data_IF_095785065020
#
_entry.id   IF_095785065020
#
_cell.length_a   1.000
_cell.length_b   1.000
_cell.length_c   1.000
_cell.angle_alpha   90.00
_cell.angle_beta   90.00
_cell.angle_gamma   90.00
#
_symmetry.space_group_name_H-M   'P 1'
#
loop_
_entity.id
_entity.type
_entity.pdbx_description
1 polymer ?
#
# COMPACT_ATOMS: atom_id res chain seq x y z
N UNK A 1 22.93 -32.48 -47.81
CA UNK A 1 23.54 -31.47 -47.09
C UNK A 1 21.71 -30.41 -47.87
N UNK A 2 21.09 -30.62 -46.78
CA UNK A 2 19.88 -29.80 -47.20
C UNK A 2 19.02 -28.90 -45.68
N UNK A 3 19.01 -27.88 -45.14
CA UNK A 3 18.80 -27.12 -43.67
C UNK A 3 17.71 -27.53 -43.49
N UNK A 4 17.56 -28.04 -42.60
CA UNK A 4 15.77 -27.98 -41.86
C UNK A 4 15.94 -26.68 -41.76
N UNK A 5 14.80 -26.31 -42.23
CA UNK A 5 13.58 -24.94 -41.66
C UNK A 5 12.90 -25.34 -40.48
N UNK A 6 14.06 -24.56 -39.61
CA UNK A 6 12.54 -25.01 -38.13
C UNK A 6 11.64 -23.81 -38.22
N UNK A 7 10.35 -24.35 -38.53
CA UNK A 7 9.01 -23.55 -38.25
C UNK A 7 8.86 -22.75 -36.88
N UNK A 8 9.73 -21.56 -36.25
CA UNK A 8 9.69 -20.82 -35.50
C UNK A 8 7.77 -20.44 -35.08
N UNK A 9 7.18 -21.26 -34.82
CA UNK A 9 5.42 -20.33 -34.26
C UNK A 9 5.95 -19.27 -33.65
N UNK A 10 5.72 -18.42 -33.52
CA UNK A 10 5.97 -16.94 -33.30
C UNK A 10 4.32 -16.53 -32.14
N UNK A 11 4.32 -17.35 -30.75
CA UNK A 11 3.49 -16.85 -29.99
C UNK A 11 3.41 -15.57 -30.14
N UNK A 12 2.08 -15.46 -30.80
CA UNK A 12 1.87 -13.76 -30.54
C UNK A 12 1.72 -14.02 -28.82
N UNK A 13 2.52 -12.91 -28.65
CA UNK A 13 2.19 -12.76 -27.15
C UNK A 13 1.00 -11.25 -27.13
N UNK A 14 -0.25 -11.65 -26.70
CA UNK A 14 -1.60 -11.07 -26.49
C UNK A 14 -1.94 -12.07 -25.56
N UNK A 15 -1.66 -11.88 -24.52
CA UNK A 15 -2.50 -12.34 -23.19
C UNK A 15 -2.56 -12.19 -21.91
N UNK A 16 -1.58 -11.22 -21.55
CA UNK A 16 -1.60 -10.06 -20.30
C UNK A 16 -2.97 -9.93 -20.58
N UNK A 17 -3.96 -9.87 -20.15
CA UNK A 17 -5.38 -9.37 -20.06
C UNK A 17 -4.66 -8.55 -18.98
N UNK A 18 -4.93 -7.39 -19.58
CA UNK A 18 -4.94 -5.85 -18.53
C UNK A 18 -6.16 -5.82 -18.26
N UNK A 19 -6.66 -6.47 -17.52
CA UNK A 19 -7.76 -5.92 -16.18
C UNK A 19 -7.74 -4.54 -16.04
N UNK A 20 -8.51 -3.94 -16.86
CA UNK A 20 -8.75 -2.23 -15.84
C UNK A 20 -9.43 -2.86 -14.46
N UNK A 21 -7.94 -2.57 -13.62
CA UNK A 21 -8.73 -2.44 -12.02
C UNK A 21 -9.39 -1.24 -12.05
N UNK A 22 -10.59 -0.96 -11.87
CA UNK A 22 -11.50 0.32 -11.36
C UNK A 22 -11.13 0.75 -10.04
N UNK A 23 -11.44 -0.22 -9.18
CA UNK A 23 -11.78 -0.19 -8.01
C UNK A 23 -10.58 -1.26 -7.05
N UNK A 24 -9.71 -1.22 -6.22
CA UNK A 24 -9.30 -2.40 -5.31
C UNK A 24 -9.78 -2.20 -3.99
N UNK A 25 -9.47 -2.98 -2.98
CA UNK A 25 -10.00 -3.02 -1.70
C UNK A 25 -8.66 -3.58 -1.05
N UNK A 26 -7.76 -3.07 -0.04
CA UNK A 26 -6.66 -3.27 0.48
C UNK A 26 -6.75 -3.78 1.93
N UNK A 27 -7.01 -5.12 2.61
CA UNK A 27 -7.41 -4.64 3.99
C UNK A 27 -6.14 -4.87 4.77
N UNK A 28 -6.04 -4.40 5.89
CA UNK A 28 -5.02 -3.79 6.90
C UNK A 28 -5.09 -4.81 7.82
N UNK A 29 -4.31 -5.89 7.92
CA UNK A 29 -5.03 -6.73 9.39
C UNK A 29 -3.67 -7.44 9.67
N UNK A 30 -3.67 -7.79 10.97
CA UNK A 30 -2.34 -8.31 11.59
C UNK A 30 -0.92 -7.78 10.89
N UNK A 31 0.21 -8.34 11.71
CA UNK A 31 1.59 -7.71 11.57
C UNK A 31 1.45 -7.55 10.17
N UNK A 32 2.05 -6.57 9.59
CA UNK A 32 2.48 -5.90 8.18
C UNK A 32 3.99 -6.05 8.11
N UNK A 33 4.40 -7.20 7.09
CA UNK A 33 5.70 -7.35 7.23
C UNK A 33 6.22 -7.18 5.56
N UNK A 34 7.20 -5.16 5.27
CA UNK A 34 7.69 -4.42 4.82
C UNK A 34 8.63 -4.35 3.88
N UNK A 35 8.99 -4.42 3.06
CA UNK A 35 10.53 -4.36 2.61
C UNK A 35 10.50 -2.74 1.78
N UNK A 36 11.77 -1.97 2.69
CA UNK A 36 11.81 -1.13 1.28
C UNK A 36 13.14 -0.71 0.52
N UNK A 37 12.84 -0.83 -0.63
CA UNK A 37 14.17 -0.87 -1.32
C UNK A 37 13.77 0.97 -2.01
N UNK A 38 15.04 1.21 -2.83
CA UNK A 38 15.39 2.64 -3.33
C UNK A 38 16.31 2.35 -4.18
N UNK A 39 15.66 3.16 -5.52
CA UNK A 39 16.35 2.52 -6.73
C UNK A 39 16.96 4.49 -7.67
N UNK A 40 18.06 4.15 -8.48
CA UNK A 40 18.40 5.29 -9.14
C UNK A 40 18.55 6.66 -8.10
N UNK A 41 18.78 6.51 -6.84
CA UNK A 41 19.09 7.52 -5.99
C UNK A 41 19.89 8.62 -6.00
N UNK A 42 19.33 10.07 -5.90
CA UNK A 42 19.59 11.00 -6.55
C UNK A 42 19.79 11.86 -7.66
N UNK A 43 19.22 10.74 -8.41
CA UNK A 43 18.04 11.08 -9.82
C UNK A 43 16.79 11.50 -10.66
N UNK A 44 16.85 11.86 -11.56
CA UNK A 44 15.72 12.28 -11.98
C UNK A 44 14.51 11.36 -12.12
N UNK A 45 15.15 9.87 -12.23
CA UNK A 45 14.85 8.60 -12.35
C UNK A 45 14.40 7.62 -10.99
N UNK A 46 15.00 8.46 -9.29
CA UNK A 46 14.79 7.80 -8.13
C UNK A 46 13.45 7.58 -8.46
N UNK A 47 13.49 5.98 -7.24
CA UNK A 47 12.11 5.76 -6.98
C UNK A 47 12.11 4.90 -5.85
N UNK A 48 11.31 5.29 -5.04
CA UNK A 48 11.12 4.09 -3.89
C UNK A 48 10.03 3.28 -3.73
N UNK A 49 10.55 2.17 -3.17
CA UNK A 49 9.27 1.49 -3.42
C UNK A 49 9.02 0.23 -1.92
N UNK A 50 7.77 0.38 -1.82
CA UNK A 50 7.12 -0.26 -0.24
C UNK A 50 6.41 -1.76 -0.75
N UNK A 51 7.39 -2.55 -0.44
CA UNK A 51 6.76 -3.87 -0.47
C UNK A 51 5.69 -4.51 0.75
N UNK A 52 4.38 -4.64 0.69
CA UNK A 52 3.79 -5.17 1.47
C UNK A 52 2.85 -6.35 0.95
N UNK A 53 3.69 -8.06 1.32
CA UNK A 53 3.05 -9.15 0.96
C UNK A 53 2.96 -9.53 -0.26
N UNK A 54 1.63 -9.18 -1.08
CA UNK A 54 1.66 -8.93 -2.42
C UNK A 54 1.52 -7.56 -3.01
N UNK A 55 1.09 -6.52 -2.05
CA UNK A 55 1.13 -5.15 -2.82
C UNK A 55 2.12 -4.22 -3.00
N UNK A 56 2.84 -3.80 -4.09
CA UNK A 56 3.77 -3.10 -4.21
C UNK A 56 3.26 -1.89 -4.37
N UNK A 57 3.97 -0.51 -3.21
CA UNK A 57 3.83 0.98 -3.71
C UNK A 57 5.24 1.53 -4.21
N UNK A 58 4.80 1.98 -5.51
CA UNK A 58 6.28 2.66 -6.00
C UNK A 58 5.81 4.65 -5.56
N UNK A 59 6.67 5.03 -5.39
CA UNK A 59 7.04 6.54 -4.86
C UNK A 59 8.17 6.95 -5.98
N UNK A 60 7.65 8.05 -6.72
CA UNK A 60 8.49 8.95 -7.82
C UNK A 60 8.63 10.08 -6.97
N UNK A 61 8.43 10.74 -5.50
CA UNK A 61 8.87 11.92 -5.25
C UNK A 61 9.05 11.72 -3.71
N UNK A 62 9.35 12.58 -3.05
CA UNK A 62 9.21 12.88 -1.55
C UNK A 62 8.15 13.19 -0.87
N UNK A 63 6.73 13.82 -1.53
CA UNK A 63 6.08 14.49 -1.57
C UNK A 63 4.49 13.23 -1.32
N UNK A 64 4.87 12.54 -2.25
CA UNK A 64 3.84 11.16 -2.73
C UNK A 64 4.08 10.53 -1.84
N UNK A 65 5.15 9.99 -1.27
CA UNK A 65 5.20 9.27 -0.16
C UNK A 65 4.74 9.96 1.28
N UNK A 66 5.21 11.17 1.45
CA UNK A 66 4.94 12.05 2.76
C UNK A 66 2.92 11.79 2.70
N UNK A 67 2.50 12.72 1.44
CA UNK A 67 0.86 12.32 1.46
C UNK A 67 0.63 10.68 1.62
N UNK A 68 1.29 9.43 1.09
CA UNK A 68 0.13 8.44 1.65
C UNK A 68 0.51 8.42 3.02
N UNK A 69 1.92 8.17 4.10
CA UNK A 69 1.65 8.63 5.21
C UNK A 69 1.16 9.26 5.82
N UNK A 70 0.43 10.59 5.48
CA UNK A 70 -0.10 11.46 5.83
C UNK A 70 -1.68 11.21 6.03
N UNK A 71 -1.81 10.37 5.25
CA UNK A 71 -3.62 10.09 4.99
C UNK A 71 -3.28 8.61 6.00
N UNK A 72 -2.77 7.57 6.30
CA UNK A 72 -2.93 7.00 7.33
C UNK A 72 -2.62 7.52 8.89
N UNK A 73 -2.18 8.56 9.03
CA UNK A 73 -1.75 9.46 10.33
C UNK A 73 -3.32 10.11 10.32
N UNK A 74 -3.28 10.56 9.26
CA UNK A 74 -5.32 11.22 9.90
C UNK A 74 -6.37 10.30 9.81
N UNK A 75 -5.94 8.78 9.55
CA UNK A 75 -6.89 7.80 9.63
C UNK A 75 -7.07 7.56 11.48
N UNK A 76 -5.82 8.02 11.96
CA UNK A 76 -5.66 7.82 13.46
C UNK A 76 -7.00 7.50 14.51
N UNK A 77 -7.48 9.29 14.13
CA UNK A 77 -8.89 9.03 14.86
C UNK A 77 -10.12 8.75 14.64
N UNK A 78 -10.45 8.02 13.09
CA UNK A 78 -11.36 6.51 12.97
C UNK A 78 -10.94 5.40 13.54
N UNK A 79 -10.24 5.38 14.18
CA UNK A 79 -9.84 3.61 14.72
C UNK A 79 -10.58 3.76 16.16
N UNK A 80 -11.25 4.39 16.41
CA UNK A 80 -12.12 4.09 17.56
C UNK A 80 -12.99 2.87 17.84
N UNK A 81 -12.56 2.03 18.54
CA UNK A 81 -13.56 0.65 19.22
C UNK A 81 -12.87 -0.31 18.02
N UNK A 82 -11.50 0.04 17.17
CA UNK A 82 -11.31 -1.20 16.29
C UNK A 82 -10.85 -2.32 16.97
N UNK A 83 -10.61 -3.27 16.66
CA UNK A 83 -9.90 -4.50 17.30
C UNK A 83 -7.99 -4.20 17.75
N UNK A 84 -8.15 -4.91 18.77
CA UNK A 84 -6.15 -5.06 19.16
C UNK A 84 -5.88 -5.87 18.04
N UNK A 85 -5.99 -6.83 17.67
CA UNK A 85 -5.94 -7.84 16.73
C UNK A 85 -7.04 -8.82 15.71
N UNK A 86 -7.71 -8.59 14.84
CA UNK A 86 -8.96 -8.82 14.09
C UNK A 86 -8.55 -10.60 14.22
N UNK A 87 -9.31 -11.17 14.53
CA UNK A 87 -9.83 -12.82 13.85
C UNK A 87 -9.34 -12.45 12.15
N UNK A 88 -8.03 -12.98 11.73
CA UNK A 88 -7.93 -13.27 10.37
C UNK A 88 -8.51 -14.22 9.54
N UNK A 89 -9.41 -14.86 8.56
CA UNK A 89 -9.69 -15.71 8.18
C UNK A 89 -8.34 -16.70 7.66
N UNK A 90 -8.64 -17.49 7.97
CA UNK A 90 -6.86 -18.37 7.36
C UNK A 90 -6.94 -18.47 5.96
N UNK A 91 -5.66 -17.56 5.18
CA UNK A 91 -5.88 -17.88 3.80
C UNK A 91 -6.36 -19.24 3.41
N UNK A 92 -6.83 -19.37 2.28
CA UNK A 92 -7.45 -20.83 1.84
C UNK A 92 -6.26 -21.25 0.74
N UNK A 93 -5.73 -22.51 1.16
CA UNK A 93 -4.60 -22.93 0.74
C UNK A 93 -4.27 -22.99 -0.48
N UNK A 94 -4.70 -21.73 -1.95
CA UNK A 94 -4.01 -21.69 -2.76
C UNK A 94 -3.03 -20.93 -3.41
N UNK A 95 -1.31 -21.39 -2.43
CA UNK A 95 -0.37 -20.82 -2.50
C UNK A 95 -0.06 -20.35 -4.32
N UNK A 96 -0.84 -20.23 -4.87
CA UNK A 96 -0.08 -20.40 -6.70
C UNK A 96 -1.25 -19.94 -7.64
N UNK A 97 -2.35 -18.89 -6.70
CA UNK A 97 -3.13 -17.41 -7.37
C UNK A 97 -2.91 -16.99 -7.21
N UNK A 98 -1.93 -15.91 -6.22
CA UNK A 98 -1.86 -14.83 -5.72
C UNK A 98 -1.58 -13.49 -6.63
N UNK A 99 -2.66 -12.47 -6.92
CA UNK A 99 -2.40 -11.31 -7.61
C UNK A 99 -1.28 -10.34 -7.14
N UNK A 100 -0.33 -10.32 -7.65
CA UNK A 100 0.48 -9.09 -7.35
C UNK A 100 -0.25 -7.67 -8.19
N UNK A 101 -0.45 -6.50 -6.47
CA UNK A 101 -0.94 -5.42 -6.91
C UNK A 101 0.42 -4.63 -7.23
N UNK A 102 0.62 -3.48 -8.17
CA UNK A 102 1.69 -2.90 -8.07
C UNK A 102 0.56 -1.70 -8.27
N UNK A 103 0.98 -0.53 -7.38
CA UNK A 103 0.65 0.91 -7.17
C UNK A 103 1.78 1.80 -7.65
N UNK A 104 2.12 3.12 -8.28
CA UNK A 104 2.98 3.68 -8.87
C UNK A 104 1.89 5.02 -8.47
N UNK A 105 2.52 5.79 -7.38
CA UNK A 105 2.07 7.14 -6.88
C UNK A 105 3.07 8.41 -7.60
N UNK A 106 2.62 8.46 -8.77
CA UNK A 106 2.97 9.73 -10.11
C UNK A 106 2.91 11.00 -9.02
N UNK A 107 2.11 11.13 -8.67
CA UNK A 107 1.47 12.72 -7.88
C UNK A 107 0.94 12.04 -6.23
N UNK A 108 1.36 13.39 -5.56
CA UNK A 108 0.64 13.41 -4.11
C UNK A 108 -0.55 12.97 -3.94
N UNK A 109 -1.06 12.09 -3.73
CA UNK A 109 -2.68 11.72 -4.02
C UNK A 109 -3.27 12.34 -2.69
N UNK A 110 -4.54 13.04 -3.62
CA UNK A 110 -5.87 12.84 -2.37
C UNK A 110 -6.18 11.74 -1.70
N UNK A 111 -6.49 11.68 -0.34
CA UNK A 111 -7.52 10.77 0.55
C UNK A 111 -8.88 11.49 0.61
N UNK A 112 -9.55 10.39 1.54
CA UNK A 112 -10.41 10.86 2.53
C UNK A 112 -10.65 9.50 3.66
N UNK A 113 -11.29 9.71 4.58
CA UNK A 113 -11.44 8.93 5.57
C UNK A 113 -12.53 8.71 5.99
N UNK A 114 -13.06 7.44 6.21
CA UNK A 114 -14.50 7.13 6.32
C UNK A 114 -14.09 6.42 8.02
N UNK A 115 -14.77 6.39 8.79
CA UNK A 115 -15.60 5.57 10.09
C UNK A 115 -16.45 4.72 9.19
N UNK A 116 -15.98 2.98 9.52
CA UNK A 116 -17.23 2.15 9.39
C UNK A 116 -17.83 1.42 10.08
N UNK A 117 -18.82 1.00 10.85
CA UNK A 117 -19.51 -0.45 11.65
C UNK A 117 -19.93 -1.29 10.81
N UNK A 118 -20.51 -2.40 11.47
CA UNK A 118 -21.27 -2.97 10.92
C UNK A 118 -21.57 -4.73 11.97
N UNK A 119 -22.92 -4.89 12.51
CA UNK A 119 -23.06 -6.17 13.62
C UNK A 119 -22.52 -7.16 12.67
N UNK A 120 -21.71 -8.30 13.37
CA UNK A 120 -21.51 -9.47 12.61
C UNK A 120 -21.86 -9.88 13.40
N UNK A 121 -22.83 -11.16 12.95
CA UNK A 121 -23.65 -12.10 14.08
C UNK A 121 -22.44 -13.42 13.98
N UNK A 122 -22.02 -13.58 13.30
CA UNK A 122 -20.49 -14.73 12.99
C UNK A 122 -19.69 -14.60 14.81
N UNK A 123 -19.58 -12.85 15.02
CA UNK A 123 -18.79 -12.41 16.48
C UNK A 123 -19.87 -12.21 17.54
N UNK A 124 -21.21 -12.16 17.07
CA UNK A 124 -22.22 -12.26 17.86
C UNK A 124 -21.97 -10.17 18.60
N UNK A 125 -21.05 -9.14 17.73
CA UNK A 125 -20.74 -8.32 18.20
C UNK A 125 -20.70 -7.30 17.08
N UNK A 126 -20.69 -5.91 17.51
CA UNK A 126 -20.53 -4.91 16.18
C UNK A 126 -19.06 -5.03 16.21
N UNK A 127 -18.50 -5.03 14.59
CA UNK A 127 -16.99 -4.70 14.12
C UNK A 127 -16.98 -3.00 13.87
N UNK A 128 -15.76 -3.16 13.98
CA UNK A 128 -15.57 -1.23 13.44
C UNK A 128 -14.49 -1.26 12.51
N UNK A 129 -14.21 -0.46 12.08
CA UNK A 129 -13.23 -0.31 10.82
C UNK A 129 -12.74 1.15 10.73
N UNK A 130 -11.94 1.56 9.68
CA UNK A 130 -11.58 3.02 9.35
C UNK A 130 -11.43 2.38 7.66
N UNK A 131 -11.60 2.73 6.62
CA UNK A 131 -11.42 2.86 5.03
C UNK A 131 -10.69 4.17 5.06
N UNK A 132 -9.68 4.10 4.35
CA UNK A 132 -8.75 5.74 3.80
C UNK A 132 -9.08 4.76 1.73
N UNK A 133 -9.49 6.01 1.67
CA UNK A 133 -9.48 5.83 0.13
C UNK A 133 -8.78 6.94 -0.33
N UNK A 134 -8.03 6.36 -1.38
CA UNK A 134 -7.09 7.44 -2.20
C UNK A 134 -6.93 6.60 -3.46
N UNK A 135 -7.21 7.28 -4.56
CA UNK A 135 -6.98 7.28 -5.93
C UNK A 135 -7.53 5.69 -6.01
N UNK A 136 -6.83 4.60 -6.94
CA UNK A 136 -7.69 3.71 -7.33
C UNK A 136 -7.84 2.64 -6.42
N UNK A 137 -7.63 2.58 -4.50
CA UNK A 137 -7.05 1.85 -3.68
C UNK A 137 -7.70 2.55 -2.32
N UNK A 138 -8.95 1.41 -2.01
CA UNK A 138 -9.30 1.75 -0.33
C UNK A 138 -8.47 1.13 0.70
N UNK A 139 -8.21 1.34 1.38
CA UNK A 139 -7.18 0.81 2.60
C UNK A 139 -8.24 0.49 3.42
N UNK A 140 -8.64 -0.85 4.19
CA UNK A 140 -9.58 -1.02 5.38
C UNK A 140 -8.73 -1.61 6.24
N UNK A 141 -8.44 -0.82 7.50
CA UNK A 141 -7.69 -0.93 8.76
C UNK A 141 -8.86 -1.60 9.43
N UNK A 142 -8.45 -2.77 9.93
CA UNK A 142 -9.34 -3.54 10.65
C UNK A 142 -8.85 -3.77 12.13
N UNK A 143 -7.46 -3.65 12.74
CA UNK A 143 -7.13 -4.08 13.98
C UNK A 143 -5.66 -2.58 14.35
N UNK A 144 -5.48 -2.77 15.32
CA UNK A 144 -4.45 -2.40 15.75
C UNK A 144 -2.60 -2.56 14.94
N UNK A 145 -2.76 -3.95 15.50
CA UNK A 145 -1.57 -4.69 15.35
C UNK A 145 -1.18 -3.80 13.33
N UNK A 146 -2.25 -4.23 13.02
CA UNK A 146 -2.10 -4.14 11.45
C UNK A 146 -1.52 -2.74 11.00
N UNK A 147 -2.78 -1.87 11.81
CA UNK A 147 -2.46 -0.44 11.18
C UNK A 147 -1.05 0.23 12.23
N UNK A 148 -0.31 0.07 13.10
CA UNK A 148 0.71 -0.04 13.71
C UNK A 148 1.73 -0.26 13.14
N UNK A 149 1.72 -1.39 12.26
CA UNK A 149 2.78 -2.05 11.57
C UNK A 149 3.05 -1.44 10.27
N UNK A 150 1.84 -1.40 9.23
CA UNK A 150 2.02 -0.41 8.28
C UNK A 150 2.45 0.87 8.66
N UNK A 151 1.79 1.63 9.87
CA UNK A 151 2.76 2.96 10.34
C UNK A 151 3.99 3.29 10.27
N UNK A 152 4.58 1.60 11.01
CA UNK A 152 5.92 2.09 11.12
C UNK A 152 6.97 1.74 9.76
N UNK A 153 5.92 0.81 8.75
CA UNK A 153 6.80 0.78 7.58
C UNK A 153 6.42 1.64 6.87
N UNK A 154 5.46 3.05 6.25
CA UNK A 154 5.47 3.82 6.00
C UNK A 154 6.43 4.94 6.55
N UNK A 155 6.50 5.42 7.72
CA UNK A 155 7.74 6.53 8.11
C UNK A 155 8.94 5.70 7.55
N UNK A 156 9.26 4.51 7.55
CA UNK A 156 10.67 4.39 6.82
C UNK A 156 11.01 4.37 5.32
N UNK A 157 9.62 4.39 4.94
CA UNK A 157 9.49 4.44 3.39
C UNK A 157 9.52 6.17 3.22
N UNK A 158 9.00 6.81 3.92
CA UNK A 158 9.03 8.52 3.49
C UNK A 158 10.58 8.57 4.36
N UNK A 159 10.87 8.49 5.23
CA UNK A 159 12.52 8.49 5.18
C UNK A 159 13.50 8.18 4.34
N UNK A 160 12.88 6.63 3.35
CA UNK A 160 13.82 6.37 2.83
C UNK A 160 14.02 7.81 1.07
N UNK A 161 12.16 7.88 1.29
CA UNK A 161 12.02 8.69 0.28
C UNK A 161 12.75 9.94 0.08
N UNK A 162 12.93 10.82 1.26
CA UNK A 162 13.70 12.45 2.06
C UNK A 162 14.93 12.14 1.55
N UNK A 163 15.62 10.85 1.62
CA UNK A 163 17.00 10.97 1.40
C UNK A 163 16.66 10.46 0.05
N UNK A 164 16.09 10.23 -0.56
CA UNK A 164 16.57 9.37 -2.11
C UNK A 164 15.91 10.72 -3.76
N UNK A 165 14.82 11.40 -3.24
CA UNK A 165 13.92 12.29 -4.24
C UNK A 165 14.98 13.65 -3.87
N UNK A 166 15.35 14.30 -4.79
CA UNK A 166 15.87 15.69 -5.06
C UNK A 166 15.00 16.81 -4.30
N UNK A 167 13.26 15.95 -4.32
CA UNK A 167 12.13 17.09 -3.37
C UNK A 167 12.59 17.03 -1.65
N UNK A 168 13.79 16.19 -1.12
CA UNK A 168 13.22 15.55 -0.18
C UNK A 168 13.88 16.22 1.28
N UNK A 169 14.51 17.63 0.99
CA UNK A 169 14.29 18.50 2.23
C UNK A 169 13.38 19.86 2.24
N UNK A 170 12.08 19.41 1.13
CA UNK A 170 11.21 20.38 1.48
C UNK A 170 10.01 18.96 2.10
N UNK A 171 10.17 17.93 2.15
CA UNK A 171 8.86 16.91 2.64
C UNK A 171 9.78 16.19 3.80
N UNK A 172 11.03 16.59 4.42
CA UNK A 172 11.18 15.97 6.01
C UNK A 172 10.71 15.73 7.00
N UNK A 173 9.51 16.70 7.24
CA UNK A 173 8.50 16.92 8.39
C UNK A 173 7.64 15.20 8.33
N UNK A 174 8.15 14.33 9.86
CA UNK A 174 7.18 13.39 10.23
C UNK A 174 5.87 13.56 10.18
N UNK A 175 4.79 13.53 9.40
CA UNK A 175 3.14 13.80 9.35
C UNK A 175 2.44 12.84 10.06
N UNK A 176 3.23 12.00 11.18
CA UNK A 176 2.93 11.09 12.12
C UNK A 176 2.94 11.49 13.43
N UNK A 177 3.53 12.92 13.46
CA UNK A 177 4.04 13.86 15.04
C UNK A 177 3.12 14.75 14.56
N UNK A 178 1.95 14.81 15.65
CA UNK A 178 1.26 15.86 16.15
C UNK A 178 2.04 17.08 16.14
N UNK A 179 2.30 18.62 15.44
CA UNK A 179 2.93 19.20 16.36
C UNK A 179 2.18 19.29 17.34
N UNK A 180 3.25 19.60 19.05
CA UNK A 180 2.54 19.72 19.94
C UNK A 180 1.94 21.47 20.33
N UNK A 181 1.04 21.96 19.17
CA UNK A 181 1.15 23.59 19.53
C UNK A 181 -0.34 23.32 18.92
N UNK A 182 -1.06 23.22 20.37
CA UNK A 182 -2.24 24.19 20.23
C UNK A 182 -2.58 24.45 21.71
#
# INVERSE_FOLDING_TARGET
MDEARTTRTRADLIGHQSGIVTHTTAVVAGEQRAEVAAHYVGTEQARVTLTLGFLAMTFTSAAAAQKVLEAFAAARAALMGIDNAAPLPEPDGAQFARNVISLTWIDAPTYAIVRGNRYSDAQRRTIYWADVHMGPVTWRIIDHVGYSSLISALRTAHKTAVAAFPDGAKYRKDPTKVDAER
#
